data_IF_611672992375
#
_entry.id   IF_611672992375
#
_cell.length_a   1.000
_cell.length_b   1.000
_cell.length_c   1.000
_cell.angle_alpha   90.00
_cell.angle_beta   90.00
_cell.angle_gamma   90.00
#
_symmetry.space_group_name_H-M   'P 1'
#
loop_
_entity.id
_entity.type
_entity.pdbx_description
1 polymer ?
#
# COMPACT_ATOMS: atom_id res chain seq x y z
N UNK A 1 -10.79 -15.00 21.11
CA UNK A 1 -10.52 -13.41 21.19
C UNK A 1 -10.40 -13.59 23.07
N UNK A 2 -8.60 -13.45 23.27
CA UNK A 2 -8.81 -13.62 24.83
C UNK A 2 -7.41 -12.67 24.69
N UNK A 3 -7.04 -11.41 25.10
CA UNK A 3 -6.05 -10.96 25.04
C UNK A 3 -5.56 -10.06 23.70
N UNK A 4 -5.11 -8.75 23.85
CA UNK A 4 -4.55 -7.76 22.75
C UNK A 4 -5.76 -7.87 21.57
N UNK A 5 -6.51 -8.52 21.54
CA UNK A 5 -7.33 -8.58 20.01
C UNK A 5 -6.73 -10.08 19.28
N UNK A 6 -6.04 -10.46 19.37
CA UNK A 6 -5.06 -11.36 19.03
C UNK A 6 -5.50 -12.82 19.48
N UNK A 7 -5.22 -12.93 17.93
CA UNK A 7 -5.96 -14.92 17.74
C UNK A 7 -5.00 -15.48 18.46
N UNK A 8 -5.98 -16.74 19.49
CA UNK A 8 -5.23 -17.38 20.28
C UNK A 8 -4.70 -19.06 19.88
N UNK A 9 -3.59 -19.32 19.34
CA UNK A 9 -3.21 -20.08 19.04
C UNK A 9 -3.03 -21.48 20.09
N UNK A 10 -3.59 -22.44 20.04
CA UNK A 10 -2.93 -23.98 20.78
C UNK A 10 -2.69 -25.23 20.06
N UNK A 11 -1.83 -24.87 18.90
CA UNK A 11 -1.04 -25.43 18.23
C UNK A 11 0.05 -26.06 19.13
N UNK A 12 0.25 -27.71 19.12
CA UNK A 12 1.59 -28.18 20.43
C UNK A 12 1.60 -28.17 21.51
N UNK A 13 0.32 -27.15 22.33
CA UNK A 13 0.14 -27.10 23.94
C UNK A 13 1.22 -25.91 24.32
N UNK A 14 1.45 -24.88 23.38
CA UNK A 14 2.18 -24.01 23.65
C UNK A 14 1.59 -22.97 23.99
N UNK A 15 0.45 -22.65 23.71
CA UNK A 15 -0.78 -22.16 23.94
C UNK A 15 -0.37 -20.42 23.79
N UNK A 16 -0.08 -19.93 22.46
CA UNK A 16 0.60 -18.68 22.13
C UNK A 16 -0.47 -17.55 21.94
N UNK A 17 -0.31 -16.38 21.27
CA UNK A 17 -0.98 -15.50 20.44
C UNK A 17 -0.42 -15.20 19.32
N UNK A 18 -0.90 -15.19 18.34
CA UNK A 18 -0.44 -14.63 16.68
C UNK A 18 0.01 -13.04 16.98
N UNK A 19 1.17 -12.54 16.37
CA UNK A 19 1.26 -11.04 15.94
C UNK A 19 1.67 -10.80 14.74
N UNK A 20 1.32 -11.67 14.33
CA UNK A 20 2.04 -12.12 12.27
C UNK A 20 3.52 -12.60 12.35
N UNK A 21 4.53 -11.02 12.46
CA UNK A 21 5.64 -11.34 13.00
C UNK A 21 6.52 -12.41 13.70
N UNK A 22 5.79 -12.64 14.79
CA UNK A 22 5.60 -13.80 16.01
C UNK A 22 5.04 -14.44 16.52
N UNK A 23 4.93 -14.92 17.66
CA UNK A 23 3.87 -15.56 18.52
C UNK A 23 4.72 -15.30 19.82
N UNK A 24 2.97 -14.66 20.73
CA UNK A 24 4.15 -14.21 22.05
C UNK A 24 2.76 -14.91 22.92
N UNK A 25 4.11 -15.68 23.93
CA UNK A 25 3.83 -16.67 25.18
C UNK A 25 3.55 -15.82 25.96
N UNK A 26 2.12 -16.13 26.50
CA UNK A 26 1.71 -15.40 27.64
C UNK A 26 2.37 -16.17 29.17
N UNK A 27 2.73 -17.20 28.74
CA UNK A 27 3.22 -17.91 30.15
C UNK A 27 4.75 -17.46 30.71
N UNK A 28 5.45 -16.97 29.51
CA UNK A 28 6.35 -16.35 29.36
C UNK A 28 6.72 -15.35 28.67
N UNK A 29 6.52 -14.19 29.39
CA UNK A 29 6.03 -13.05 28.84
C UNK A 29 6.75 -12.42 27.60
N UNK A 30 7.17 -12.77 26.42
CA UNK A 30 8.70 -13.02 25.45
C UNK A 30 8.06 -13.32 24.23
N UNK A 31 9.00 -13.22 23.21
CA UNK A 31 8.70 -13.93 22.12
C UNK A 31 9.25 -14.93 21.97
N UNK A 32 8.37 -16.12 21.00
CA UNK A 32 8.82 -17.49 20.51
C UNK A 32 9.96 -17.47 19.72
N UNK A 33 10.46 -15.86 19.11
CA UNK A 33 11.97 -16.10 18.20
C UNK A 33 12.63 -14.44 19.02
N UNK A 34 13.65 -14.51 18.47
CA UNK A 34 14.66 -13.45 18.21
C UNK A 34 13.70 -12.31 17.32
N UNK A 35 14.03 -11.06 18.33
CA UNK A 35 13.70 -9.49 17.30
C UNK A 35 14.03 -9.98 15.90
N UNK A 36 13.85 -9.59 14.86
CA UNK A 36 14.00 -8.86 13.88
C UNK A 36 14.88 -7.72 13.65
N UNK A 37 14.88 -6.64 14.80
CA UNK A 37 15.38 -5.55 15.21
C UNK A 37 15.61 -5.76 16.59
N UNK A 38 16.36 -6.69 16.74
CA UNK A 38 17.36 -7.23 17.78
C UNK A 38 18.36 -6.26 17.82
N UNK A 39 19.35 -6.00 17.37
CA UNK A 39 20.46 -5.57 16.51
C UNK A 39 20.63 -3.99 16.43
N UNK A 40 18.96 -3.52 16.84
CA UNK A 40 18.94 -1.55 17.34
C UNK A 40 18.67 -1.93 18.08
N UNK A 41 18.44 -2.54 19.15
CA UNK A 41 18.30 -2.02 20.53
C UNK A 41 19.41 -3.50 21.25
N UNK A 42 20.52 -3.35 21.74
CA UNK A 42 21.17 -4.19 22.20
C UNK A 42 20.74 -4.19 23.70
N UNK A 43 20.11 -3.16 24.69
CA UNK A 43 20.28 -3.09 25.52
C UNK A 43 18.98 -3.74 26.44
N UNK A 44 18.09 -3.96 24.88
CA UNK A 44 16.73 -5.05 25.08
C UNK A 44 17.33 -6.23 24.97
N UNK A 45 16.40 -7.50 25.85
CA UNK A 45 16.74 -8.80 25.22
C UNK A 45 15.79 -9.00 23.97
N UNK A 46 16.69 -9.53 23.15
CA UNK A 46 16.13 -10.14 21.82
C UNK A 46 14.61 -11.23 21.53
N UNK A 47 14.15 -11.22 22.93
CA UNK A 47 13.01 -12.01 23.04
C UNK A 47 11.95 -11.11 23.89
N UNK A 48 12.42 -9.74 23.60
CA UNK A 48 11.47 -8.72 24.88
C UNK A 48 10.02 -8.45 24.57
N UNK A 49 8.72 -8.61 25.02
CA UNK A 49 7.80 -8.00 24.49
C UNK A 49 7.53 -6.48 25.37
N UNK A 50 7.37 -5.65 23.92
CA UNK A 50 7.41 -4.25 24.98
C UNK A 50 7.89 -3.69 25.35
N UNK A 51 9.14 -4.22 25.29
CA UNK A 51 10.44 -3.42 25.95
C UNK A 51 10.59 -3.86 27.47
N UNK A 52 9.62 -5.07 28.08
CA UNK A 52 8.74 -5.25 29.15
C UNK A 52 8.22 -4.60 30.26
N UNK A 53 7.46 -3.77 28.77
CA UNK A 53 6.98 -3.22 29.81
C UNK A 53 4.80 -2.93 29.40
N UNK A 54 4.65 -3.99 28.95
CA UNK A 54 3.08 -4.24 28.17
C UNK A 54 2.13 -3.76 28.94
N UNK A 55 2.33 -2.98 30.12
CA UNK A 55 0.97 -2.59 31.15
C UNK A 55 1.10 -0.73 30.24
N UNK A 56 1.91 -0.26 29.30
CA UNK A 56 2.28 0.62 29.14
C UNK A 56 2.32 0.67 27.41
N UNK A 57 2.58 -0.36 26.66
CA UNK A 57 2.87 -0.19 25.38
C UNK A 57 2.12 -1.72 24.74
N UNK A 58 1.88 -1.96 23.63
CA UNK A 58 1.07 -2.69 22.99
C UNK A 58 2.24 -2.71 21.82
N UNK A 59 2.90 -4.00 21.44
CA UNK A 59 3.19 -3.95 20.21
C UNK A 59 2.11 -4.82 19.02
N UNK A 60 1.61 -3.77 17.93
CA UNK A 60 0.69 -4.14 17.64
C UNK A 60 1.21 -5.48 16.14
N UNK A 61 2.13 -5.50 16.11
CA UNK A 61 2.49 -5.88 14.49
C UNK A 61 3.95 -6.75 14.76
N UNK A 62 4.93 -5.83 15.48
CA UNK A 62 6.50 -5.59 15.28
C UNK A 62 6.76 -4.87 14.56
N UNK A 63 6.19 -4.01 13.45
CA UNK A 63 6.68 -3.14 11.81
C UNK A 63 6.58 -1.36 12.59
N UNK A 64 7.74 -1.06 11.27
CA UNK A 64 7.72 0.71 11.56
C UNK A 64 6.80 1.71 10.95
N UNK A 65 6.06 0.68 9.51
CA UNK A 65 4.32 1.50 9.31
C UNK A 65 3.29 1.65 10.11
N UNK A 66 3.10 3.04 10.63
CA UNK A 66 2.35 2.98 12.06
C UNK A 66 1.30 4.02 11.57
N UNK A 67 0.57 3.40 11.98
CA UNK A 67 -0.84 4.19 12.33
C UNK A 67 -1.18 5.51 12.34
N UNK A 68 -1.10 6.71 11.75
CA UNK A 68 -1.90 7.95 12.58
C UNK A 68 -2.47 7.75 13.22
N UNK A 69 -2.40 9.35 14.37
CA UNK A 69 -3.43 8.98 15.64
C UNK A 69 -4.53 9.55 14.82
N UNK A 70 -5.92 9.10 15.11
CA UNK A 70 -7.14 9.17 14.64
C UNK A 70 -7.92 8.52 13.65
N UNK A 71 -6.89 7.42 12.93
CA UNK A 71 -7.04 7.03 12.32
C UNK A 71 -8.26 5.61 12.44
N UNK A 72 -9.17 5.71 11.61
CA UNK A 72 -10.33 4.73 11.96
C UNK A 72 -10.34 3.02 12.19
N UNK A 73 -11.07 2.39 12.74
CA UNK A 73 -10.92 0.72 12.32
C UNK A 73 -11.15 0.71 11.55
N UNK A 74 -12.22 0.99 10.49
CA UNK A 74 -12.60 0.64 9.51
C UNK A 74 -11.62 0.64 8.16
N UNK A 75 -10.57 1.57 8.13
CA UNK A 75 -9.74 2.08 7.22
C UNK A 75 -8.36 0.71 7.86
N UNK A 76 -8.04 0.98 9.40
CA UNK A 76 -7.00 -0.42 9.83
C UNK A 76 -7.69 -1.62 8.90
N UNK A 77 -8.57 -1.99 9.37
CA UNK A 77 -8.96 -3.41 7.75
C UNK A 77 -8.92 -3.54 7.01
N UNK A 78 -9.61 -2.27 6.27
CA UNK A 78 -9.20 -2.28 4.60
C UNK A 78 -6.98 -2.01 4.00
N UNK A 79 -6.49 -1.07 5.06
CA UNK A 79 -5.14 -1.12 5.24
C UNK A 79 -4.84 -2.93 5.15
N UNK A 80 -5.17 -3.69 6.21
CA UNK A 80 -4.72 -4.45 6.77
C UNK A 80 -5.10 -5.90 5.54
N UNK A 81 -6.42 -6.02 4.62
CA UNK A 81 -7.04 -6.34 3.82
C UNK A 81 -6.04 -6.03 2.07
N UNK A 82 -5.37 -4.87 1.98
CA UNK A 82 -4.16 -4.87 0.93
C UNK A 82 -2.88 -5.13 0.98
N UNK A 83 -2.53 -5.41 2.02
CA UNK A 83 -1.02 -6.13 3.09
C UNK A 83 -1.57 -7.26 2.37
N UNK A 84 -2.50 -8.08 2.69
CA UNK A 84 -2.81 -9.22 2.31
C UNK A 84 -2.27 -9.71 0.97
N UNK A 85 -3.69 -8.24 0.58
CA UNK A 85 -3.46 -8.84 -1.07
C UNK A 85 -2.17 -8.46 -2.03
N UNK A 86 -1.45 -7.86 -1.55
CA UNK A 86 0.04 -7.50 -2.01
C UNK A 86 1.01 -8.52 -1.59
N UNK A 87 0.38 -9.28 -0.34
CA UNK A 87 1.22 -10.36 0.34
C UNK A 87 1.09 -11.67 -1.14
N UNK A 88 -0.15 -11.94 -1.06
CA UNK A 88 -0.48 -13.48 -1.71
C UNK A 88 -0.23 -13.29 -3.36
N UNK A 89 -0.15 -11.88 -4.02
CA UNK A 89 0.47 -11.92 -5.19
C UNK A 89 2.19 -11.27 -5.01
N UNK A 90 2.91 -11.39 -4.01
CA UNK A 90 4.03 -11.37 -4.10
C UNK A 90 4.81 -9.64 -4.20
N UNK A 91 3.98 -8.76 -4.27
CA UNK A 91 4.06 -7.87 -4.26
C UNK A 91 4.07 -6.93 -3.42
N UNK A 92 4.24 -7.05 -1.96
CA UNK A 92 4.29 -6.73 -0.80
C UNK A 92 5.70 -5.84 -0.38
N UNK A 93 7.49 -6.20 -1.13
CA UNK A 93 8.18 -6.04 -1.27
C UNK A 93 8.35 -4.62 -1.09
N UNK A 94 7.80 -3.52 -1.67
CA UNK A 94 8.05 -2.16 -1.22
C UNK A 94 7.39 -1.75 0.30
N UNK A 95 6.27 -2.49 1.15
CA UNK A 95 5.92 -1.64 2.44
C UNK A 95 6.80 -3.26 3.41
N UNK A 96 7.04 -4.10 2.99
CA UNK A 96 7.91 -5.07 3.33
C UNK A 96 9.37 -4.31 3.72
N UNK A 97 9.88 -3.23 3.07
CA UNK A 97 11.28 -2.68 2.89
C UNK A 97 11.00 -1.19 3.97
N UNK A 98 9.91 -0.87 4.09
CA UNK A 98 9.63 0.59 4.64
C UNK A 98 9.48 0.34 5.97
N UNK A 99 9.03 -1.22 6.82
CA UNK A 99 8.75 -1.79 7.57
C UNK A 99 9.72 -1.99 8.41
N UNK A 100 11.17 -2.63 7.45
CA UNK A 100 12.26 -2.20 8.19
C UNK A 100 13.41 -1.02 8.09
N UNK A 101 12.50 0.24 7.54
CA UNK A 101 13.67 1.39 7.92
C UNK A 101 13.76 1.27 9.49
N UNK A 102 14.55 2.21 9.49
CA UNK A 102 14.93 3.05 10.78
C UNK A 102 14.22 4.13 10.81
N UNK A 103 13.79 5.08 9.98
CA UNK A 103 12.99 5.60 9.96
C UNK A 103 11.40 5.51 10.03
N UNK A 104 10.76 5.85 11.51
CA UNK A 104 9.09 5.93 11.52
C UNK A 104 8.24 6.23 9.70
N UNK A 105 7.42 5.65 9.67
CA UNK A 105 6.23 6.42 8.42
C UNK A 105 5.55 6.01 9.25
N UNK A 106 4.20 7.11 8.87
CA UNK A 106 2.53 7.00 9.09
C UNK A 106 1.83 7.09 8.20
N UNK A 107 0.59 6.03 8.41
CA UNK A 107 -0.77 5.89 6.93
C UNK A 107 -1.84 6.61 7.97
N UNK A 108 -2.46 7.02 7.44
CA UNK A 108 -3.92 7.27 7.61
C UNK A 108 -5.00 7.69 6.05
N UNK A 109 -6.12 7.47 7.01
CA UNK A 109 -7.07 7.62 6.19
C UNK A 109 -6.93 9.00 4.59
N UNK A 110 -7.45 9.02 3.74
CA UNK A 110 -7.86 10.34 3.02
C UNK A 110 -8.96 10.34 1.93
N UNK A 111 -9.96 10.49 2.92
CA UNK A 111 -11.17 9.83 1.71
C UNK A 111 -11.50 10.85 0.97
N UNK A 112 -12.00 10.60 -0.72
CA UNK A 112 -12.25 11.42 -1.49
C UNK A 112 -11.35 12.47 -1.89
N UNK A 113 -9.93 12.40 -1.92
CA UNK A 113 -8.94 12.50 -2.14
C UNK A 113 -7.94 12.03 -2.93
N UNK A 114 -7.46 12.33 -3.60
CA UNK A 114 -6.13 11.57 -4.46
C UNK A 114 -5.05 10.85 -3.16
N UNK A 115 -4.70 9.86 -3.33
CA UNK A 115 -3.20 9.48 -2.20
C UNK A 115 -2.05 10.48 -2.80
N UNK A 116 -1.45 10.25 -1.77
CA UNK A 116 -0.16 11.18 -1.63
C UNK A 116 0.92 10.40 -0.34
N UNK A 117 2.20 10.68 -0.70
CA UNK A 117 3.22 10.80 -0.04
C UNK A 117 3.87 12.26 0.52
N UNK A 118 3.58 12.39 1.80
CA UNK A 118 4.34 13.50 2.41
C UNK A 118 5.77 13.93 2.75
N UNK A 119 6.47 14.13 2.13
CA UNK A 119 8.14 13.67 3.27
C UNK A 119 8.34 14.37 4.17
N UNK A 120 7.09 15.77 4.17
CA UNK A 120 7.40 16.39 5.56
C UNK A 120 6.95 16.20 6.66
N UNK A 121 5.59 15.52 6.82
CA UNK A 121 4.76 14.25 7.50
C UNK A 121 5.59 13.26 7.78
N UNK A 122 6.25 12.44 6.85
CA UNK A 122 6.53 11.29 6.95
C UNK A 122 4.94 10.36 6.90
N UNK A 123 4.81 10.98 6.17
CA UNK A 123 2.93 10.20 6.03
C UNK A 123 2.59 9.54 4.58
N UNK A 124 2.11 8.44 4.74
CA UNK A 124 1.26 8.12 3.56
C UNK A 124 0.03 8.25 3.28
N UNK A 125 -1.02 9.06 2.65
CA UNK A 125 -2.26 9.12 3.00
C UNK A 125 -2.79 8.48 1.88
N UNK A 126 -3.89 7.68 2.08
CA UNK A 126 -4.83 6.97 1.04
C UNK A 126 -6.00 6.91 1.25
N UNK A 127 -7.09 6.97 -0.05
CA UNK A 127 -8.48 6.11 -0.08
C UNK A 127 -8.52 4.58 -0.64
N UNK A 128 -8.69 3.95 0.98
CA UNK A 128 -8.95 2.20 0.75
C UNK A 128 -9.98 2.29 -0.32
N UNK A 129 -10.89 3.26 -1.08
CA UNK A 129 -11.94 2.84 -1.93
C UNK A 129 -11.47 3.54 -3.35
N UNK A 130 -10.44 4.33 -3.40
CA UNK A 130 -10.17 4.94 -4.60
C UNK A 130 -9.63 3.84 -5.31
N UNK A 131 -10.15 3.72 -6.82
CA UNK A 131 -9.32 3.27 -7.98
C UNK A 131 -8.92 4.28 -8.80
N UNK A 132 -8.52 4.01 -9.61
CA UNK A 132 -7.68 4.69 -10.58
C UNK A 132 -8.16 4.29 -12.35
N UNK A 133 -9.08 5.08 -13.29
CA UNK A 133 -8.83 4.56 -14.60
C UNK A 133 -7.79 5.63 -15.22
N UNK A 134 -6.90 4.91 -15.72
CA UNK A 134 -5.72 5.49 -16.09
C UNK A 134 -6.19 6.13 -17.88
N UNK A 135 -5.24 6.72 -17.87
CA UNK A 135 -5.17 7.49 -19.42
C UNK A 135 -5.08 6.44 -20.44
N UNK A 136 -4.68 4.93 -20.47
CA UNK A 136 -4.38 3.72 -21.27
C UNK A 136 -5.74 2.84 -20.80
N UNK A 137 -6.83 3.78 -20.29
CA UNK A 137 -7.57 2.50 -20.21
C UNK A 137 -8.04 1.40 -19.20
N UNK A 138 -6.56 1.52 -18.01
CA UNK A 138 -6.31 0.86 -17.25
C UNK A 138 -6.83 0.76 -15.79
N UNK A 139 -7.18 -0.53 -15.22
CA UNK A 139 -8.14 0.07 -14.38
C UNK A 139 -7.21 -1.00 -12.42
N UNK A 140 -6.80 0.46 -11.74
CA UNK A 140 -5.83 0.17 -10.97
C UNK A 140 -6.92 -0.04 -9.59
N UNK A 141 -6.10 -1.25 -8.45
CA UNK A 141 -7.10 -1.11 -7.08
C UNK A 141 -6.45 0.29 -6.30
N UNK A 142 -7.28 0.08 -5.49
CA UNK A 142 -6.69 1.49 -4.40
C UNK A 142 -5.74 0.55 -3.75
N UNK A 143 -5.31 -0.85 -3.91
CA UNK A 143 -4.38 -1.61 -3.32
C UNK A 143 -2.80 -1.06 -4.24
N UNK A 144 -3.07 -1.25 -5.64
CA UNK A 144 -2.17 -0.51 -6.56
C UNK A 144 -1.59 0.97 -6.01
N UNK A 145 -2.91 2.03 -5.96
CA UNK A 145 -2.53 2.92 -5.64
C UNK A 145 -1.68 2.98 -4.22
N UNK A 146 -1.86 2.35 -3.50
CA UNK A 146 -1.00 2.35 -2.56
C UNK A 146 0.20 2.00 -2.24
N UNK A 147 0.59 1.24 -3.18
CA UNK A 147 2.29 0.58 -3.23
C UNK A 147 2.76 1.83 -4.55
N UNK A 148 2.21 2.43 -4.87
CA UNK A 148 2.31 3.50 -5.93
C UNK A 148 2.95 4.85 -4.56
N UNK A 149 2.20 5.01 -3.86
CA UNK A 149 2.55 5.64 -2.48
C UNK A 149 3.48 5.86 -1.73
N UNK A 150 3.42 4.48 -1.68
CA UNK A 150 4.94 3.43 -0.88
C UNK A 150 6.15 3.24 -1.44
N UNK A 151 6.24 3.57 -3.29
CA UNK A 151 7.45 3.38 -3.39
C UNK A 151 7.72 5.05 -3.57
N UNK A 152 7.21 5.65 -3.53
CA UNK A 152 7.63 7.79 -3.16
C UNK A 152 8.60 7.29 -2.07
N UNK A 153 8.18 6.91 -0.94
CA UNK A 153 8.42 6.61 0.61
C UNK A 153 9.81 5.99 0.65
N UNK A 154 9.41 5.12 0.10
CA UNK A 154 10.69 3.74 0.10
C UNK A 154 11.67 4.39 -0.70
N UNK A 155 11.77 5.16 -1.89
CA UNK A 155 12.91 5.79 -2.42
C UNK A 155 13.03 7.40 -1.48
N UNK A 156 12.23 8.09 -1.27
CA UNK A 156 12.90 9.09 -0.01
C UNK A 156 13.40 8.00 0.82
N UNK A 157 13.12 7.14 1.69
CA UNK A 157 13.99 6.42 2.47
C UNK A 157 15.40 5.99 2.18
N UNK A 158 15.48 5.31 1.18
CA UNK A 158 16.45 4.74 0.40
C UNK A 158 17.48 6.16 -0.23
N UNK A 159 17.15 6.90 -0.82
CA UNK A 159 17.76 7.77 -1.86
C UNK A 159 17.67 8.93 -1.49
N UNK A 160 17.44 10.19 -0.27
CA UNK A 160 16.70 11.22 -0.09
C UNK A 160 17.15 12.11 -1.13
N UNK A 161 18.60 12.32 -1.46
CA UNK A 161 18.89 13.74 -2.58
C UNK A 161 18.43 13.46 -4.05
N UNK A 162 17.92 12.04 -3.96
CA UNK A 162 18.02 11.48 -5.39
C UNK A 162 16.27 11.32 -5.82
N UNK A 163 15.62 10.94 -4.62
CA UNK A 163 14.45 11.60 -4.46
C UNK A 163 13.79 12.95 -4.78
N UNK A 164 14.70 14.01 -4.11
CA UNK A 164 14.73 15.31 -3.86
C UNK A 164 15.08 15.95 -5.43
N UNK A 165 16.06 15.03 -5.57
CA UNK A 165 16.06 15.81 -7.08
C UNK A 165 15.31 15.74 -8.46
N UNK A 166 15.01 14.13 -8.58
CA UNK A 166 14.03 13.70 -9.24
C UNK A 166 12.07 14.34 -9.06
N UNK A 167 12.03 14.88 -7.89
CA UNK A 167 10.73 15.93 -7.89
C UNK A 167 10.83 16.93 -8.46
N UNK A 168 12.45 17.34 -8.07
CA UNK A 168 11.72 18.64 -8.20
C UNK A 168 12.66 19.16 -9.97
N UNK A 169 12.38 17.71 -10.86
CA UNK A 169 12.91 17.83 -12.38
C UNK A 169 11.55 17.24 -13.18
N UNK A 170 11.01 18.43 -13.51
CA UNK A 170 9.86 18.74 -14.41
C UNK A 170 9.73 17.20 -15.47
N UNK A 171 9.49 16.69 -15.89
CA UNK A 171 8.97 15.57 -16.66
C UNK A 171 7.53 16.05 -17.74
N UNK A 172 7.27 15.88 -19.14
CA UNK A 172 6.20 16.57 -19.81
C UNK A 172 5.04 15.53 -19.68
N UNK A 173 5.20 14.68 -19.45
CA UNK A 173 4.26 13.31 -19.69
C UNK A 173 3.87 12.67 -17.86
N UNK A 174 4.74 12.93 -17.21
CA UNK A 174 4.62 12.36 -15.77
C UNK A 174 4.31 13.33 -14.69
N UNK A 175 4.68 15.00 -15.48
CA UNK A 175 4.92 16.25 -14.19
C UNK A 175 6.36 15.74 -13.46
N UNK A 176 6.75 14.61 -13.39
CA UNK A 176 7.82 14.48 -12.44
C UNK A 176 8.80 13.68 -12.73
N UNK A 177 10.35 13.25 -12.70
CA UNK A 177 10.93 12.26 -12.89
C UNK A 177 10.66 10.81 -12.06
N UNK A 178 10.44 11.85 -10.57
CA UNK A 178 9.67 10.39 -9.14
C UNK A 178 8.66 9.88 -9.74
N UNK A 179 7.60 10.69 -10.28
CA UNK A 179 6.57 9.97 -10.90
C UNK A 179 6.48 9.27 -11.92
N UNK A 180 7.32 9.34 -12.92
CA UNK A 180 7.61 8.86 -13.90
C UNK A 180 8.44 7.57 -13.83
N UNK A 181 9.65 7.22 -12.75
CA UNK A 181 10.28 6.59 -11.91
C UNK A 181 9.02 5.49 -11.15
N UNK A 182 8.00 6.25 -10.61
CA UNK A 182 7.58 5.16 -9.85
C UNK A 182 6.35 4.29 -10.62
N UNK A 183 5.62 5.25 -12.15
CA UNK A 183 4.60 4.76 -13.09
C UNK A 183 5.35 3.62 -14.07
N UNK A 184 6.57 4.21 -14.72
CA UNK A 184 7.31 3.21 -15.37
C UNK A 184 7.73 1.78 -14.23
N UNK A 185 7.71 1.71 -12.76
CA UNK A 185 8.24 1.41 -12.50
C UNK A 185 7.59 0.50 -11.27
N UNK A 186 7.55 0.48 -10.33
CA UNK A 186 7.02 -0.16 -9.65
C UNK A 186 5.45 -0.07 -9.71
N UNK A 187 4.47 0.67 -10.19
CA UNK A 187 3.15 0.72 -10.43
C UNK A 187 2.72 -0.41 -11.62
N UNK A 188 3.48 -0.35 -12.74
CA UNK A 188 3.48 -1.10 -13.73
C UNK A 188 3.56 -2.62 -13.04
N UNK A 189 4.72 -2.82 -11.78
CA UNK A 189 5.36 -4.17 -11.81
C UNK A 189 3.79 -4.67 -10.45
N UNK A 190 3.48 -3.84 -10.02
CA UNK A 190 2.21 -4.27 -9.16
C UNK A 190 1.37 -4.36 -9.71
N UNK A 191 0.86 -3.21 -10.92
CA UNK A 191 -0.33 -3.65 -11.80
C UNK A 191 -0.30 -4.98 -12.10
N UNK A 192 0.99 -5.55 -12.72
CA UNK A 192 0.83 -6.86 -13.43
C UNK A 192 0.84 -7.86 -12.41
N UNK A 193 1.57 -7.83 -10.99
CA UNK A 193 1.22 -8.77 -9.56
C UNK A 193 0.07 -9.11 -9.24
N UNK A 194 -1.19 -7.94 -9.65
CA UNK A 194 -2.23 -7.99 -9.11
C UNK A 194 -3.52 -8.55 -10.20
N UNK A 195 -2.77 -8.94 -11.78
CA UNK A 195 -3.57 -9.20 -12.24
C UNK A 195 -4.69 -8.24 -12.78
N UNK A 196 -4.12 -6.49 -12.38
CA UNK A 196 -4.60 -5.55 -12.77
C UNK A 196 -4.41 -4.85 -14.66
N UNK A 197 -3.46 -5.47 -14.96
CA UNK A 197 -2.85 -5.51 -16.64
C UNK A 197 -2.43 -7.13 -16.83
N UNK A 198 -2.33 -7.38 -18.27
CA UNK A 198 -1.34 -8.89 -18.87
C UNK A 198 -0.19 -8.04 -19.13
N UNK A 199 0.87 -9.22 -19.34
CA UNK A 199 1.86 -9.09 -20.21
C UNK A 199 2.34 -8.64 -21.30
N UNK A 200 2.97 -7.41 -21.26
CA UNK A 200 3.19 -6.63 -22.62
C UNK A 200 1.94 -5.53 -22.62
N UNK A 201 1.29 -5.50 -21.77
CA UNK A 201 0.33 -3.78 -21.51
C UNK A 201 1.46 -3.33 -20.65
N UNK A 202 0.95 -1.92 -20.95
CA UNK A 202 0.97 -0.58 -20.10
C UNK A 202 0.32 -0.34 -19.10
N UNK A 203 0.30 0.56 -17.75
CA UNK A 203 -0.48 1.25 -16.73
C UNK A 203 -1.30 2.23 -17.64
N UNK A 204 -0.34 3.27 -18.00
CA UNK A 204 -0.33 4.41 -18.59
C UNK A 204 1.55 4.93 -19.25
N UNK A 205 1.36 5.76 -19.85
CA UNK A 205 2.64 6.56 -20.68
C UNK A 205 2.53 8.22 -19.56
N UNK A 206 1.99 8.20 -18.97
CA UNK A 206 1.58 9.71 -18.12
C UNK A 206 1.22 9.34 -16.88
N UNK A 207 1.22 11.30 -16.18
CA UNK A 207 0.38 11.19 -14.52
C UNK A 207 -0.65 11.07 -14.74
N UNK A 208 -1.98 10.58 -15.59
CA UNK A 208 -3.22 11.33 -15.45
C UNK A 208 -4.04 10.08 -15.31
N UNK A 209 -4.99 10.22 -14.45
CA UNK A 209 -6.14 9.53 -14.22
C UNK A 209 -7.49 9.91 -13.69
N UNK A 210 -8.03 8.98 -14.04
CA UNK A 210 -9.56 9.32 -13.10
C UNK A 210 -10.03 8.10 -11.71
N UNK A 211 -10.22 9.51 -10.79
CA UNK A 211 -10.46 8.40 -9.46
C UNK A 211 -11.97 8.24 -9.53
N UNK A 212 -11.70 6.93 -9.02
CA UNK A 212 -13.13 6.00 -9.16
C UNK A 212 -13.51 5.10 -7.80
N UNK A 213 -14.49 5.30 -7.30
CA UNK A 213 -15.03 4.46 -6.14
C UNK A 213 -15.46 2.93 -6.09
N UNK A 214 -14.25 2.06 -5.77
CA UNK A 214 -14.31 0.96 -6.15
C UNK A 214 -14.92 0.16 -4.97
N UNK A 215 -15.39 -1.42 -5.25
CA UNK A 215 -16.02 -2.20 -4.32
C UNK A 215 -15.45 -2.52 -2.88
N UNK A 216 -13.97 -2.74 -2.99
CA UNK A 216 -12.90 -3.06 -2.15
C UNK A 216 -11.81 -2.13 -2.46
N UNK A 217 -10.94 -2.23 -1.77
CA UNK A 217 -9.31 -1.93 -1.71
C UNK A 217 -8.42 -3.03 -2.58
N UNK A 218 -8.88 -4.32 -2.81
CA UNK A 218 -8.73 -5.25 -3.30
C UNK A 218 -9.19 -5.98 -4.88
N UNK A 219 -9.66 -4.46 -5.70
CA UNK A 219 -10.42 -4.71 -6.15
C UNK A 219 -10.27 -3.64 -7.26
N UNK A 220 -10.64 -3.67 -8.77
CA UNK A 220 -10.56 -2.34 -9.89
C UNK A 220 -12.27 -2.75 -10.33
N UNK A 221 -13.35 -3.15 -9.51
CA UNK A 221 -14.68 -3.06 -9.77
C UNK A 221 -15.22 -2.08 -9.22
N UNK A 222 -15.91 -0.97 -10.23
CA UNK A 222 -16.49 0.45 -9.58
C UNK A 222 -17.65 -0.46 -8.77
N UNK A 223 -17.63 0.48 -7.34
CA UNK A 223 -18.53 0.02 -6.23
C UNK A 223 -20.27 -0.20 -7.04
N UNK A 224 -20.83 0.98 -7.69
CA UNK A 224 -21.82 0.76 -8.61
C UNK A 224 -21.87 0.38 -9.81
N UNK A 225 -20.75 -0.19 -10.22
CA UNK A 225 -20.80 -1.08 -11.45
C UNK A 225 -20.62 0.23 -12.72
N UNK A 226 -20.22 1.80 -12.00
CA UNK A 226 -20.30 2.81 -13.02
C UNK A 226 -19.43 2.99 -13.45
N UNK A 227 -18.35 2.94 -14.48
CA UNK A 227 -17.22 3.39 -14.60
C UNK A 227 -17.29 4.65 -14.87
N UNK A 228 -16.54 5.61 -14.58
CA UNK A 228 -16.14 7.21 -15.65
C UNK A 228 -15.94 6.99 -16.93
N UNK A 229 -16.19 7.80 -17.70
CA UNK A 229 -15.83 8.03 -18.99
C UNK A 229 -14.38 8.51 -19.34
N UNK A 230 -13.52 8.27 -20.27
CA UNK A 230 -12.33 7.56 -20.20
C UNK A 230 -12.07 9.18 -21.37
N UNK A 231 -12.12 10.57 -20.87
CA UNK A 231 -11.92 11.49 -21.94
C UNK A 231 -9.93 11.20 -22.89
N UNK A 232 -10.03 11.20 -22.52
CA UNK A 232 -8.30 10.37 -22.64
C UNK A 232 -8.12 9.53 -24.38
N UNK A 233 -9.54 8.70 -24.29
CA UNK A 233 -9.54 7.74 -25.52
C UNK A 233 -10.50 8.48 -26.27
N UNK A 234 -10.74 8.78 -27.43
CA UNK A 234 -11.73 9.00 -28.31
C UNK A 234 -12.63 7.87 -28.90
N UNK A 235 -13.92 8.71 -28.40
CA UNK A 235 -15.13 6.85 -29.09
C UNK A 235 -14.73 6.99 -30.57
N UNK A 236 -14.75 6.24 -31.32
CA UNK A 236 -14.33 6.06 -32.82
C UNK A 236 -15.95 6.62 -33.03
N UNK A 237 -15.72 7.51 -34.04
CA UNK A 237 -16.94 8.26 -34.68
C UNK A 237 -17.06 7.19 -36.01
N UNK A 238 -18.25 6.45 -35.91
CA UNK A 238 -18.76 5.73 -37.06
C UNK A 238 -19.78 6.77 -37.59
N UNK A 239 -18.72 6.57 -38.98
CA UNK A 239 -19.25 8.01 -39.42
C UNK A 239 -20.09 6.47 -40.71
N UNK A 240 -21.75 6.03 -40.30
CA UNK A 240 -22.69 5.29 -41.30
C UNK A 240 -22.61 6.00 -42.32
N UNK A 241 -22.15 5.69 -43.26
CA UNK A 241 -22.46 6.00 -44.65
C UNK A 241 -23.97 5.47 -45.31
N UNK A 242 -24.89 6.59 -45.51
CA UNK A 242 -25.94 6.49 -46.33
C UNK A 242 -25.65 5.18 -47.26
N UNK A 243 -26.96 4.29 -47.02
CA UNK A 243 -26.99 3.11 -47.85
C UNK A 243 -27.66 3.54 -49.10
N UNK A 244 -26.78 3.65 -50.13
CA UNK A 244 -27.03 4.03 -51.92
C UNK A 244 -28.54 3.03 -51.55
N UNK A 245 -29.91 3.29 -51.59
CA UNK A 245 -30.96 3.05 -52.62
C UNK A 245 -30.56 2.74 -54.22
N UNK A 246 -29.92 1.67 -54.45
CA UNK A 246 -31.02 0.94 -56.00
C UNK A 246 -31.87 0.55 -56.35
#
# INVERSE_FOLDING_TARGET
>A
MKYNGKEFDRMHGLNTYDYGARQYSPALPSWDRIDPLAEEYYSVSPYAYCNNNPIRFIDPDGRKLLFASGTTEAFKQKFRAAIMYLHEHNADGIIAQIDKSSTIIYITERVGEPSAFSETKKTIYWDPNMGVLTSSDKKMSPTAVLNHEADHTLQYLKNPDKYAQDFKTFDPDYDNKEEMRVITGSEQKTALALDEISAGEVTRTDHYGIPYITKSPTTTEAKDGKMPKNPFIMDEIVISAPKSKM
#
